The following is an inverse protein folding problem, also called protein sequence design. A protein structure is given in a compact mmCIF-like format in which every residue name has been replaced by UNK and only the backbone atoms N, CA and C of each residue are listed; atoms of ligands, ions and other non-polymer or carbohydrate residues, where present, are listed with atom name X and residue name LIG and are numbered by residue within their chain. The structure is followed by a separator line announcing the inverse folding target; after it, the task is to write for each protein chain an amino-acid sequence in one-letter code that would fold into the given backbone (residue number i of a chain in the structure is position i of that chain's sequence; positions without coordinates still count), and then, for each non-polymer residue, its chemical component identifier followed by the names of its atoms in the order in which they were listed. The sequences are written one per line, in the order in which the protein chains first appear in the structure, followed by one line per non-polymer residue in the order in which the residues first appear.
data_IF_164840348348
#
_entry.id   IF_164840348348
#
_cell.length_a   1.000
_cell.length_b   1.000
_cell.length_c   1.000
_cell.angle_alpha   90.00
_cell.angle_beta   90.00
_cell.angle_gamma   90.00
#
_symmetry.space_group_name_H-M   'P 1'
#
loop_
_entity.id
_entity.type
_entity.pdbx_description
1 polymer ?
#
# COMPACT_ATOMS: atom_id res chain seq x y z
N UNK A 1 -13.10 20.26 9.26
CA UNK A 1 -12.10 20.49 8.51
C UNK A 1 -12.53 20.23 6.72
N UNK A 2 -12.68 21.52 6.14
CA UNK A 2 -12.61 22.03 5.19
C UNK A 2 -11.77 20.76 3.99
N UNK A 3 -12.13 20.03 3.08
CA UNK A 3 -11.21 19.80 1.89
C UNK A 3 -10.74 20.64 1.49
N UNK A 4 -9.69 20.24 1.26
CA UNK A 4 -9.00 21.37 0.07
C UNK A 4 -9.79 21.30 -1.17
N UNK A 5 -9.74 22.83 -1.78
CA UNK A 5 -10.77 23.18 -2.89
C UNK A 5 -9.96 22.21 -4.05
N UNK A 6 -9.10 21.77 -3.94
CA UNK A 6 -7.96 20.91 -4.88
C UNK A 6 -7.70 19.50 -4.90
N UNK A 7 -8.46 19.15 -5.74
CA UNK A 7 -8.35 17.35 -5.70
C UNK A 7 -6.79 16.79 -5.26
N UNK A 8 -7.09 15.61 -4.20
CA UNK A 8 -5.86 14.93 -3.66
C UNK A 8 -5.18 13.93 -4.91
N UNK A 9 -3.88 14.45 -4.88
CA UNK A 9 -2.93 13.72 -6.02
C UNK A 9 -2.29 12.82 -5.31
N UNK A 10 -2.49 11.51 -5.86
CA UNK A 10 -1.94 10.46 -5.20
C UNK A 10 -1.19 9.57 -6.25
N UNK A 11 0.24 9.01 -6.14
CA UNK A 11 0.93 8.37 -7.26
C UNK A 11 1.30 7.07 -6.52
N UNK A 12 0.21 6.03 -7.23
CA UNK A 12 0.38 3.93 -6.98
C UNK A 12 1.98 3.66 -7.74
N UNK A 13 2.85 3.55 -7.04
CA UNK A 13 4.09 2.93 -8.17
C UNK A 13 3.63 1.12 -7.59
N UNK A 14 3.46 0.81 -8.58
CA UNK A 14 3.04 -0.79 -8.80
C UNK A 14 4.42 -1.94 -8.69
N UNK A 15 4.46 -2.78 -8.11
CA UNK A 15 5.66 -4.02 -7.63
C UNK A 15 7.19 -3.27 -7.89
N UNK A 16 7.75 -3.15 -7.59
CA UNK A 16 9.03 -2.67 -7.16
C UNK A 16 9.95 -3.61 -7.59
N UNK A 17 10.28 -4.07 -8.25
CA UNK A 17 11.01 -5.28 -8.53
C UNK A 17 12.68 -5.25 -8.78
N UNK A 18 13.07 -5.75 -7.49
CA UNK A 18 14.86 -5.68 -7.58
C UNK A 18 15.33 -4.24 -7.79
N UNK A 19 16.91 -4.84 -7.81
CA UNK A 19 17.65 -3.00 -7.88
C UNK A 19 17.09 -2.19 -8.82
N UNK A 20 16.65 -3.25 -10.04
CA UNK A 20 16.22 -2.17 -11.13
C UNK A 20 14.90 -1.05 -10.84
N UNK A 21 14.17 -1.83 -10.18
CA UNK A 21 12.63 -1.10 -9.97
C UNK A 21 13.23 -0.02 -8.60
N UNK A 22 14.38 -0.55 -8.12
CA UNK A 22 14.48 0.42 -6.89
C UNK A 22 15.88 2.00 -7.37
N UNK A 23 16.29 1.29 -8.57
CA UNK A 23 17.16 2.70 -8.96
C UNK A 23 16.22 3.51 -9.74
N UNK A 24 15.65 3.09 -10.47
CA UNK A 24 14.12 3.77 -11.23
C UNK A 24 13.35 4.37 -10.50
N UNK A 25 12.96 4.61 -9.12
CA UNK A 25 12.05 5.20 -8.27
C UNK A 25 13.29 6.24 -7.97
N UNK A 26 14.39 6.01 -7.60
CA UNK A 26 15.48 6.74 -6.63
C UNK A 26 15.80 7.93 -7.86
N UNK A 27 15.81 7.70 -9.09
CA UNK A 27 16.01 8.51 -9.75
C UNK A 27 15.24 9.29 -10.25
N UNK A 28 13.47 9.03 -10.72
CA UNK A 28 12.56 9.93 -11.01
C UNK A 28 11.85 10.01 -10.18
N UNK A 29 11.41 9.56 -8.80
CA UNK A 29 10.39 10.12 -8.16
C UNK A 29 10.02 11.10 -7.74
N UNK A 30 11.36 11.99 -7.28
CA UNK A 30 11.36 13.39 -7.03
C UNK A 30 11.17 14.56 -7.75
N UNK A 31 11.22 14.27 -9.51
CA UNK A 31 11.06 14.68 -10.51
C UNK A 31 9.63 14.66 -11.33
N UNK A 32 9.07 13.12 -11.11
CA UNK A 32 7.36 12.97 -11.54
C UNK A 32 6.66 13.57 -10.10
N UNK A 33 6.57 13.75 -8.93
CA UNK A 33 6.33 14.21 -7.59
C UNK A 33 5.88 15.75 -7.98
N UNK A 34 7.16 16.26 -8.48
CA UNK A 34 7.05 17.75 -8.65
C UNK A 34 6.47 18.22 -9.79
N UNK A 35 6.53 17.57 -11.22
CA UNK A 35 6.20 17.61 -13.05
C UNK A 35 4.67 17.87 -12.04
N UNK A 36 3.61 16.67 -11.81
CA UNK A 36 3.01 16.76 -11.23
C UNK A 36 1.80 16.94 -10.18
N UNK A 37 3.04 17.44 -9.52
CA UNK A 37 1.92 18.14 -8.22
C UNK A 37 1.32 17.16 -7.34
N UNK A 38 2.24 15.75 -7.01
CA UNK A 38 1.67 14.59 -6.27
C UNK A 38 2.12 14.79 -5.03
N UNK A 39 0.97 15.15 -4.12
CA UNK A 39 0.92 14.91 -3.11
C UNK A 39 0.93 13.96 -1.92
N UNK A 40 0.27 12.38 -2.48
CA UNK A 40 1.07 11.38 -1.91
C UNK A 40 1.23 10.22 -2.66
N UNK A 41 2.59 9.62 -2.17
CA UNK A 41 2.94 8.47 -3.08
C UNK A 41 3.08 7.15 -2.07
N UNK A 42 2.40 5.81 -2.51
CA UNK A 42 2.21 4.65 -2.22
C UNK A 42 3.04 3.63 -3.50
N UNK A 43 3.61 3.12 -3.17
CA UNK A 43 4.66 2.19 -3.75
C UNK A 43 4.53 0.47 -3.00
N UNK A 44 4.43 -0.54 -3.75
CA UNK A 44 4.64 -1.67 -3.46
C UNK A 44 5.59 -1.91 -3.46
N UNK A 45 6.27 -2.78 -2.51
CA UNK A 45 7.83 -3.11 -2.60
C UNK A 45 7.80 -4.30 -2.32
N UNK A 46 7.35 -5.51 -2.55
CA UNK A 46 7.06 -6.84 -1.81
C UNK A 46 8.03 -7.33 -3.03
N UNK A 47 8.21 -7.41 -3.92
CA UNK A 47 9.57 -7.42 -4.79
C UNK A 47 11.10 -6.79 -4.72
N UNK A 48 10.85 -5.87 -3.86
CA UNK A 48 12.22 -5.15 -3.98
C UNK A 48 13.44 -5.73 -3.38
N UNK A 49 13.29 -6.65 -2.58
CA UNK A 49 14.79 -7.26 -2.27
C UNK A 49 15.08 -8.15 -2.91
N UNK A 50 15.82 -8.48 -4.00
CA UNK A 50 16.49 -9.44 -4.92
C UNK A 50 15.26 -9.88 -5.64
N UNK A 51 14.01 -9.47 -5.62
CA UNK A 51 13.05 -10.01 -6.17
C UNK A 51 11.84 -10.74 -5.34
N UNK A 52 11.95 -10.84 -4.08
CA UNK A 52 11.19 -11.10 -2.83
C UNK A 52 11.61 -10.28 -1.80
N UNK A 53 10.97 -10.00 -1.40
CA UNK A 53 10.32 -9.36 -0.12
C UNK A 53 10.98 -8.05 0.17
N UNK A 54 11.12 -7.61 1.22
CA UNK A 54 11.60 -6.00 1.31
C UNK A 54 12.24 -6.31 2.84
N UNK A 55 13.34 -5.37 2.40
CA UNK A 55 14.65 -5.75 3.80
C UNK A 55 14.37 -3.79 4.87
N UNK A 56 13.97 -3.78 6.36
CA UNK A 56 14.32 -2.50 6.98
C UNK A 56 14.85 -1.57 6.35
N UNK A 57 16.14 -1.72 5.72
CA UNK A 57 16.99 -1.01 4.82
C UNK A 57 16.46 -0.33 3.53
N UNK A 58 16.37 -1.27 3.01
CA UNK A 58 15.26 -1.00 1.42
C UNK A 58 14.09 -0.13 1.96
N UNK A 59 13.06 -0.34 2.68
CA UNK A 59 11.84 0.30 3.61
C UNK A 59 12.47 1.85 3.92
N UNK A 60 13.19 1.89 4.63
CA UNK A 60 14.14 3.20 5.42
C UNK A 60 14.38 4.26 3.48
N UNK A 61 15.00 3.04 2.87
CA UNK A 61 15.65 4.06 1.76
C UNK A 61 14.42 4.65 1.04
N UNK A 62 13.49 3.72 0.69
CA UNK A 62 12.28 4.79 0.04
C UNK A 62 11.84 5.62 0.72
N UNK A 63 11.43 5.29 1.72
CA UNK A 63 10.72 6.89 3.23
C UNK A 63 11.82 7.52 2.84
N UNK A 64 12.99 7.86 2.78
CA UNK A 64 14.51 9.04 2.67
C UNK A 64 13.59 9.33 1.06
N UNK A 65 13.37 8.57 0.40
CA UNK A 65 13.15 9.27 -1.37
C UNK A 65 11.97 10.04 -1.38
N UNK A 66 11.62 9.96 -0.61
CA UNK A 66 9.81 10.18 -0.60
C UNK A 66 8.47 9.53 -0.70
N UNK A 67 8.82 8.72 -0.44
CA UNK A 67 7.68 7.35 -0.62
C UNK A 67 6.89 7.54 0.81
N UNK A 68 5.68 7.50 0.33
CA UNK A 68 5.00 7.97 2.19
C UNK A 68 4.28 6.71 2.75
N UNK A 69 3.83 5.54 2.00
CA UNK A 69 3.25 4.69 2.33
C UNK A 69 3.88 3.21 1.47
N UNK A 70 4.07 2.36 2.01
CA UNK A 70 5.11 0.90 1.74
C UNK A 70 3.82 0.06 1.29
N UNK A 71 3.34 -0.26 0.56
CA UNK A 71 2.81 -1.60 0.35
C UNK A 71 3.04 -3.07 0.34
N UNK A 72 2.53 -4.44 0.45
CA UNK A 72 3.46 -5.57 0.40
C UNK A 72 2.84 -6.75 0.05
N UNK A 73 2.68 -7.66 -0.17
CA UNK A 73 2.12 -9.20 -1.01
C UNK A 73 2.30 -10.08 -0.26
N UNK A 74 2.54 -11.43 -0.71
CA UNK A 74 2.36 -12.94 -0.65
C UNK A 74 4.16 -12.91 0.12
N UNK A 75 4.71 -12.06 0.11
CA UNK A 75 6.62 -12.36 -0.02
C UNK A 75 6.85 -11.35 0.86
N UNK A 76 5.90 -10.44 1.91
CA UNK A 76 6.52 -9.92 2.50
C UNK A 76 7.12 -10.33 4.09
N UNK A 77 6.88 -11.89 4.11
CA UNK A 77 7.83 -12.42 5.05
C UNK A 77 9.15 -12.94 4.85
N UNK A 78 9.38 -13.16 3.10
CA UNK A 78 10.34 -13.84 2.97
C UNK A 78 11.93 -13.37 3.61
N UNK A 79 11.92 -11.63 3.67
CA UNK A 79 13.12 -11.39 4.62
C UNK A 79 12.76 -11.59 5.93
N UNK A 80 13.40 -12.30 6.70
CA UNK A 80 12.50 -12.05 8.13
C UNK A 80 13.17 -11.41 8.91
N UNK A 81 14.41 -10.14 8.62
CA UNK A 81 14.66 -9.07 9.78
C UNK A 81 13.56 -8.07 9.04
N UNK A 82 12.49 -8.01 8.22
CA UNK A 82 11.18 -7.01 8.17
C UNK A 82 10.23 -7.40 9.61
N UNK A 83 10.67 -8.70 10.23
CA UNK A 83 9.02 -9.30 11.34
C UNK A 83 9.02 -7.75 12.16
N UNK A 84 10.59 -7.09 12.75
CA UNK A 84 10.38 -6.43 14.11
C UNK A 84 10.08 -5.13 13.56
N UNK A 85 10.70 -4.92 12.49
CA UNK A 85 10.15 -3.46 11.59
C UNK A 85 8.83 -3.47 11.42
N UNK A 86 8.11 -4.19 10.81
CA UNK A 86 6.44 -4.12 10.61
C UNK A 86 6.05 -3.54 11.89
N UNK A 87 6.28 -4.44 12.89
CA UNK A 87 5.35 -3.77 14.06
C UNK A 87 5.84 -2.44 14.97
N UNK A 88 7.01 -1.73 14.29
CA UNK A 88 7.22 -0.33 14.31
C UNK A 88 6.94 0.75 13.65
N UNK A 89 7.02 0.19 12.12
CA UNK A 89 7.07 1.66 11.02
C UNK A 89 5.73 1.52 10.81
N UNK A 90 4.53 2.01 11.01
CA UNK A 90 3.59 2.19 10.70
C UNK A 90 2.68 2.54 8.85
N UNK A 91 4.38 2.97 8.61
CA UNK A 91 3.77 3.15 6.95
C UNK A 91 4.31 1.93 6.29
N UNK A 92 4.87 0.95 6.69
CA UNK A 92 4.92 -0.16 5.73
C UNK A 92 3.74 -1.20 6.47
N UNK A 93 2.71 -1.47 5.18
CA UNK A 93 1.59 -2.41 5.02
C UNK A 93 1.52 -3.90 4.96
N UNK A 94 1.35 -4.66 5.53
CA UNK A 94 1.16 -5.93 4.90
C UNK A 94 -0.08 -6.34 4.16
N UNK A 95 -0.63 -7.10 3.71
CA UNK A 95 -1.84 -8.06 3.40
C UNK A 95 -2.49 -7.99 4.87
N UNK A 96 -3.88 -7.26 4.85
CA UNK A 96 -4.77 -7.05 5.71
C UNK A 96 -5.21 -7.91 5.92
N UNK A 97 -5.54 -9.41 5.20
CA UNK A 97 -6.73 -10.32 5.33
C UNK A 97 -5.43 -11.52 5.62
N UNK A 98 -4.36 -11.20 6.03
CA UNK A 98 -3.43 -12.26 6.83
C UNK A 98 -4.08 -12.18 8.49
N UNK A 99 -3.57 -13.32 8.88
CA UNK A 99 -3.73 -13.47 10.63
C UNK A 99 -3.60 -12.33 11.40
N UNK A 100 -4.69 -11.90 12.21
CA UNK A 100 -4.54 -11.31 13.11
C UNK A 100 -3.56 -11.28 14.00
N UNK A 101 -2.78 -12.33 14.35
CA UNK A 101 -1.31 -12.64 14.59
C UNK A 101 -0.40 -12.21 14.17
N UNK A 102 -0.48 -12.14 12.96
CA UNK A 102 0.93 -11.53 12.07
C UNK A 102 1.31 -10.15 12.56
N UNK A 103 2.27 -10.11 13.26
CA UNK A 103 2.83 -8.35 12.82
C UNK A 103 2.84 -7.45 11.78
N UNK A 104 3.11 -6.36 12.38
CA UNK A 104 2.48 -5.37 11.61
C UNK A 104 1.12 -4.76 11.29
N UNK A 105 0.75 -3.47 10.35
CA UNK A 105 -0.64 -3.64 9.92
C UNK A 105 -0.89 -3.90 8.57
N UNK A 106 -2.27 -4.02 8.44
CA UNK A 106 -2.75 -3.83 6.73
C UNK A 106 -3.46 -2.95 5.96
N UNK A 107 -3.72 -1.97 7.26
CA UNK A 107 -4.03 -0.16 6.70
C UNK A 107 -3.96 0.77 8.03
N UNK A 108 -3.93 2.36 7.24
CA UNK A 108 -3.94 2.90 8.32
C UNK A 108 -4.08 4.11 7.72
N UNK A 109 -4.00 5.17 8.41
CA UNK A 109 -4.53 6.54 7.89
C UNK A 109 -3.82 7.52 8.01
N UNK A 110 -2.91 8.51 6.94
CA UNK A 110 -1.64 8.83 6.75
C UNK A 110 -1.81 10.48 6.81
N UNK A 111 -0.97 10.92 6.95
CA UNK A 111 -0.98 12.77 6.86
C UNK A 111 -0.58 12.93 5.48
N UNK A 112 -1.15 13.59 4.99
CA UNK A 112 -0.75 14.61 3.45
C UNK A 112 -0.52 15.93 3.55
N UNK A 113 0.69 16.60 2.96
CA UNK A 113 1.48 17.40 3.12
C UNK A 113 1.51 18.24 4.55
N UNK A 114 2.16 17.52 5.76
CA UNK A 114 2.23 18.33 6.69
C UNK A 114 0.81 18.49 7.29
N UNK A 115 -0.14 17.88 7.22
CA UNK A 115 -1.23 18.06 7.54
C UNK A 115 -2.00 18.68 6.96
N UNK A 116 -2.11 18.72 5.99
CA UNK A 116 -3.26 19.54 5.39
C UNK A 116 -4.75 18.49 4.91
N UNK A 117 -4.08 17.53 5.67
CA UNK A 117 -5.17 16.48 4.64
C UNK A 117 -5.13 14.74 5.45
N UNK A 118 -5.79 14.08 5.18
CA UNK A 118 -5.41 12.46 5.73
C UNK A 118 -6.09 11.33 4.16
N UNK A 119 -5.00 10.32 4.02
CA UNK A 119 -5.62 9.53 3.17
C UNK A 119 -5.62 8.08 3.80
N UNK A 120 -5.85 7.05 3.54
CA UNK A 120 -6.34 5.93 4.15
C UNK A 120 -5.94 5.17 2.97
N UNK A 121 -4.87 4.32 3.17
CA UNK A 121 -4.46 3.24 2.21
C UNK A 121 -4.84 2.02 3.16
N UNK A 122 -5.12 0.70 2.20
CA UNK A 122 -5.70 -0.19 2.79
C UNK A 122 -4.63 -1.57 1.94
N UNK A 123 -4.16 -2.44 2.50
CA UNK A 123 -3.33 -3.36 1.47
C UNK A 123 -3.62 -4.79 1.70
N UNK A 124 -4.79 -5.47 0.69
CA UNK A 124 -5.31 -6.96 0.72
C UNK A 124 -4.06 -7.67 -0.62
N UNK A 125 -4.56 -8.75 0.07
CA UNK A 125 -3.79 -9.94 -1.13
C UNK A 125 -5.50 -10.88 -1.65
N UNK A 126 -5.29 -11.00 -2.76
CA UNK A 126 -5.68 -11.86 -3.61
C UNK A 126 -5.97 -13.57 -2.95
N UNK A 127 -6.58 -14.31 -2.93
CA UNK A 127 -6.88 -15.66 -2.68
C UNK A 127 -6.27 -16.54 -3.65
N UNK A 128 -6.95 -16.44 -5.42
CA UNK A 128 -6.57 -17.42 -6.03
C UNK A 128 -5.16 -17.20 -6.74
N UNK A 129 -4.95 -18.14 -6.32
CA UNK A 129 -3.31 -18.85 -7.21
C UNK A 129 -2.34 -17.76 -5.86
N UNK A 130 -2.57 -17.74 -5.02
CA UNK A 130 -1.94 -16.30 -3.96
C UNK A 130 -1.80 -16.95 -2.72
N UNK A 131 -0.59 -18.12 -2.26
CA UNK A 131 -0.18 -18.36 -1.38
C UNK A 131 0.63 -17.57 -0.72
N UNK A 132 0.76 -17.35 0.60
CA UNK A 132 -0.32 -18.22 1.77
C UNK A 132 -1.98 -17.21 1.40
N UNK A 133 -2.50 -18.26 1.74
CA UNK A 133 -3.88 -17.80 1.59
C UNK A 133 -4.31 -17.41 2.98
N UNK A 134 -4.80 -15.96 3.15
CA UNK A 134 -5.72 -15.27 3.63
C UNK A 134 -6.66 -15.43 4.19
N UNK A 135 -7.09 -14.53 4.78
CA UNK A 135 -8.58 -14.58 5.11
C UNK A 135 -9.81 -13.85 3.76
N UNK A 136 -11.19 -14.01 3.80
CA UNK A 136 -11.55 -13.47 2.63
C UNK A 136 -11.35 -11.95 2.57
N UNK A 137 -10.55 -10.83 1.60
CA UNK A 137 -10.24 -10.14 1.53
C UNK A 137 -11.65 -8.79 0.97
N UNK A 138 -12.70 -9.60 0.66
CA UNK A 138 -13.56 -8.95 0.87
C UNK A 138 -14.61 -8.58 2.16
N UNK A 139 -14.28 -9.59 2.59
CA UNK A 139 -15.08 -9.76 4.01
C UNK A 139 -14.16 -8.92 5.34
N UNK A 140 -12.73 -8.38 5.06
CA UNK A 140 -11.45 -7.68 5.37
C UNK A 140 -11.65 -6.17 4.83
N UNK A 141 -12.24 -6.40 3.99
CA UNK A 141 -12.26 -5.08 3.51
C UNK A 141 -13.68 -3.61 4.18
N UNK A 142 -14.59 -5.39 4.31
CA UNK A 142 -15.89 -4.19 4.85
C UNK A 142 -15.50 -4.22 6.39
N UNK A 143 -14.70 -4.91 7.34
CA UNK A 143 -14.53 -4.70 8.22
C UNK A 143 -13.70 -3.18 8.56
N UNK A 144 -12.79 -3.25 7.95
CA UNK A 144 -11.85 -1.44 7.67
C UNK A 144 -12.73 -0.30 7.30
N UNK A 145 -13.53 -0.81 6.30
CA UNK A 145 -13.76 0.73 5.87
C UNK A 145 -14.86 0.92 6.86
N UNK A 146 -15.10 0.00 7.89
CA UNK A 146 -16.96 0.48 9.03
C UNK A 146 -15.59 1.98 9.74
N UNK A 147 -14.39 1.04 9.85
CA UNK A 147 -14.03 1.96 11.44
C UNK A 147 -12.75 3.18 10.78
N UNK A 148 -12.98 3.22 9.81
CA UNK A 148 -12.39 4.88 8.87
C UNK A 148 -13.11 6.00 9.33
N UNK A 149 -12.50 7.15 9.52
CA UNK A 149 -13.33 8.28 9.37
C UNK A 149 -13.89 8.69 8.46
N UNK A 150 -15.13 9.06 8.51
CA UNK A 150 -16.47 9.64 7.70
C UNK A 150 -15.49 11.11 6.38
N UNK A 151 -15.60 10.45 5.29
CA UNK A 151 -14.59 11.57 4.41
C UNK A 151 -13.33 11.51 4.44
N UNK A 152 -12.44 10.69 4.67
CA UNK A 152 -11.25 10.49 4.18
C UNK A 152 -10.96 9.48 2.79
N UNK A 153 -10.22 10.13 1.75
CA UNK A 153 -10.39 9.60 0.55
C UNK A 153 -9.23 7.85 0.95
N UNK A 154 -10.16 6.85 0.30
CA UNK A 154 -9.19 5.81 0.60
C UNK A 154 -8.89 5.00 -0.87
N UNK A 155 -7.71 4.69 -0.36
CA UNK A 155 -6.71 4.12 -1.69
C UNK A 155 -6.47 2.39 -1.39
N UNK A 156 -6.96 1.63 -2.15
CA UNK A 156 -6.90 0.11 -2.03
C UNK A 156 -5.72 0.06 -2.31
N UNK A 157 -4.39 -0.74 -2.37
CA UNK A 157 -3.63 -1.89 -3.16
C UNK A 157 -4.20 -3.41 -2.93
N UNK A 158 -4.73 -3.70 -4.28
CA UNK A 158 -5.86 -5.25 -4.19
C UNK A 158 -4.32 -6.35 -5.05
N UNK A 159 -3.53 -6.92 -3.86
CA UNK A 159 -1.98 -7.43 -4.36
C UNK A 159 -2.64 -8.72 -5.14
N UNK A 160 -2.91 -8.99 -5.84
CA UNK A 160 -3.27 -10.14 -6.64
C UNK A 160 -3.35 -11.04 -7.81
N UNK A 161 -2.88 -12.42 -8.53
CA UNK A 161 -2.64 -13.05 -9.23
C UNK A 161 -3.75 -12.63 -10.57
N UNK A 162 -4.88 -13.00 -9.92
CA UNK A 162 -5.49 -13.41 -11.20
C UNK A 162 -6.80 -12.11 -11.54
N UNK A 163 -6.46 -11.71 -13.00
CA UNK A 163 -7.29 -10.50 -13.26
C UNK A 163 -9.15 -10.64 -12.99
N UNK A 164 -10.07 -11.54 -12.75
CA UNK A 164 -11.23 -11.89 -12.33
C UNK A 164 -11.50 -11.22 -10.96
N UNK A 165 -10.58 -11.82 -9.49
CA UNK A 165 -10.45 -11.29 -8.53
C UNK A 165 -9.91 -9.82 -8.66
N UNK A 166 -9.59 -9.08 -9.33
CA UNK A 166 -9.22 -7.67 -9.26
C UNK A 166 -10.45 -7.15 -9.64
N UNK A 167 -11.26 -7.37 -10.58
CA UNK A 167 -12.53 -7.17 -11.27
C UNK A 167 -13.35 -6.86 -10.01
N UNK A 168 -13.47 -8.40 -9.95
CA UNK A 168 -14.54 -9.01 -8.72
C UNK A 168 -14.43 -7.97 -7.60
N UNK A 169 -12.93 -7.53 -7.22
CA UNK A 169 -13.08 -6.48 -5.78
C UNK A 169 -13.26 -5.10 -6.31
N UNK A 170 -12.88 -5.06 -7.11
CA UNK A 170 -13.48 -3.30 -7.78
C UNK A 170 -14.49 -2.96 -8.24
N UNK A 171 -15.35 -4.14 -8.79
CA UNK A 171 -16.53 -3.79 -8.51
C UNK A 171 -17.70 -3.82 -6.83
N UNK A 172 -16.67 -4.22 -6.34
CA UNK A 172 -17.37 -5.03 -5.04
C UNK A 172 -17.27 -3.66 -4.04
N UNK A 173 -15.95 -2.89 -4.27
CA UNK A 173 -15.65 -1.75 -3.83
C UNK A 173 -16.62 -0.12 -4.64
N UNK A 174 -16.97 -0.55 -5.59
CA UNK A 174 -17.44 0.70 -6.50
C UNK A 174 -18.44 1.22 -5.61
N UNK A 175 -17.84 2.88 -5.64
CA UNK A 175 -18.53 4.05 -4.82
C UNK A 175 -18.62 4.11 -3.15
N UNK A 176 -17.28 2.80 -2.71
CA UNK A 176 -16.99 2.65 -1.70
C UNK A 176 -15.33 3.22 -1.44
N UNK A 177 -14.97 3.35 -2.18
CA UNK A 177 -13.24 3.96 -1.87
C UNK A 177 -13.05 5.01 -3.00
N UNK A 178 -12.01 5.57 -3.04
CA UNK A 178 -11.28 6.80 -3.82
C UNK A 178 -11.10 5.80 -5.27
N UNK A 179 -10.00 4.65 -4.92
CA UNK A 179 -9.24 3.83 -6.18
C UNK A 179 -8.57 2.56 -5.42
N UNK A 180 -8.95 2.01 -6.40
CA UNK A 180 -8.27 0.52 -5.78
C UNK A 180 -7.48 0.37 -7.31
N UNK A 181 -6.41 -0.05 -6.99
CA UNK A 181 -5.14 -0.63 -7.95
C UNK A 181 -4.76 -1.81 -7.54
N UNK A 182 -4.03 -2.48 -8.75
CA UNK A 182 -3.51 -3.87 -8.14
C UNK A 182 -2.70 -4.69 -9.72
#
# INVERSE_FOLDING_TARGET
MSMPSKGLKVLFVGDVFASTGRRLLERFLADVRQEHGIDFIVANAENAAGGRGVTPEIAKHFFSIGVDVLTTGNHVFDQKEILPFLEEEPRLLRPANFSVRTPGRGHGCFAVNEGEGMVAVINLQGRVYMPPNGDCPFARADEILKDLPEGVPVVVDFHAEATSAKQAMACYLDGRVSALVG
#
